data_IF_698914875168
#
_entry.id   IF_698914875168
#
_cell.length_a   1.000
_cell.length_b   1.000
_cell.length_c   1.000
_cell.angle_alpha   90.00
_cell.angle_beta   90.00
_cell.angle_gamma   90.00
#
_symmetry.space_group_name_H-M   'P 1'
#
loop_
_entity.id
_entity.type
_entity.pdbx_description
1 polymer ?
#
# COMPACT_ATOMS: atom_id res chain seq x y z
N UNK A 1 5.58 2.91 11.17
CA UNK A 1 5.06 2.75 9.99
C UNK A 1 3.40 1.84 10.11
N UNK A 2 2.10 2.81 9.60
CA UNK A 2 0.83 1.90 10.10
C UNK A 2 0.03 2.17 8.81
N UNK A 3 -0.80 1.04 8.84
CA UNK A 3 -1.91 1.01 7.95
C UNK A 3 -2.96 2.27 8.19
N UNK A 4 -3.46 3.26 7.61
CA UNK A 4 -4.53 4.73 8.15
C UNK A 4 -5.50 4.40 7.43
N UNK A 5 -5.59 3.71 6.08
CA UNK A 5 -6.70 3.53 5.19
C UNK A 5 -6.72 2.72 4.45
N UNK A 6 -7.71 2.21 3.78
CA UNK A 6 -8.09 1.76 2.66
C UNK A 6 -8.57 2.99 1.58
N UNK A 7 -9.07 2.49 -0.05
CA UNK A 7 -9.60 3.58 -0.51
C UNK A 7 -10.81 3.21 -0.59
N UNK A 8 -11.68 2.48 -0.03
CA UNK A 8 -13.06 2.01 0.53
C UNK A 8 -13.19 3.36 1.66
N UNK A 9 -12.67 3.45 2.34
CA UNK A 9 -12.72 4.09 3.32
C UNK A 9 -12.95 5.37 3.62
N UNK A 10 -12.54 6.29 2.07
CA UNK A 10 -12.15 7.83 2.26
C UNK A 10 -12.75 8.56 0.44
N UNK A 11 -12.78 9.33 0.76
CA UNK A 11 -13.61 10.00 -0.56
C UNK A 11 -12.78 10.29 -1.59
N UNK A 12 -13.16 10.57 -2.77
CA UNK A 12 -11.99 10.77 -3.72
C UNK A 12 -11.22 12.16 -3.56
N UNK A 13 -11.57 12.89 -2.96
CA UNK A 13 -11.10 14.11 -2.84
C UNK A 13 -9.78 13.39 -2.38
N UNK A 14 -9.98 12.65 -0.93
CA UNK A 14 -8.97 12.44 0.29
C UNK A 14 -7.62 11.27 -1.03
N UNK A 15 -8.83 10.34 -1.37
CA UNK A 15 -7.88 9.53 -2.34
C UNK A 15 -6.79 10.32 -2.99
N UNK A 16 -7.29 11.40 -4.36
CA UNK A 16 -6.51 12.23 -4.88
C UNK A 16 -5.13 12.54 -4.15
N UNK A 17 -5.47 13.46 -2.85
CA UNK A 17 -4.42 13.98 -2.36
C UNK A 17 -3.53 13.05 -1.75
N UNK A 18 -3.97 11.94 -1.01
CA UNK A 18 -3.09 10.80 -0.49
C UNK A 18 -2.20 9.82 -1.75
N UNK A 19 -2.89 10.30 -3.10
CA UNK A 19 -1.77 9.27 -4.29
C UNK A 19 -0.86 10.27 -5.07
N UNK A 20 -1.17 11.63 -4.45
CA UNK A 20 -0.59 12.89 -4.75
C UNK A 20 0.99 12.70 -5.37
N UNK A 21 1.53 12.79 -6.73
CA UNK A 21 2.87 13.09 -6.80
C UNK A 21 3.96 11.53 -5.99
N UNK A 22 2.94 10.41 -6.50
CA UNK A 22 3.25 9.08 -5.92
C UNK A 22 4.06 8.57 -7.17
N UNK A 23 5.13 7.42 -7.16
CA UNK A 23 5.86 7.17 -8.01
C UNK A 23 5.51 5.97 -7.86
N UNK A 24 6.08 4.58 -9.23
CA UNK A 24 5.70 3.32 -9.08
C UNK A 24 6.91 2.83 -7.78
N UNK A 25 6.89 1.87 -7.18
CA UNK A 25 7.55 1.10 -6.07
C UNK A 25 8.02 -0.42 -6.38
N UNK A 26 8.99 -0.76 -5.94
CA UNK A 26 9.16 -2.24 -6.22
C UNK A 26 8.84 -2.67 -5.47
N UNK A 27 7.54 -3.88 -5.78
CA UNK A 27 6.73 -4.68 -5.07
C UNK A 27 7.68 -5.37 -4.08
N UNK A 28 8.50 -6.34 -4.55
CA UNK A 28 9.65 -7.30 -3.69
C UNK A 28 9.94 -6.78 -2.70
N UNK A 29 10.78 -5.53 -2.64
CA UNK A 29 10.70 -4.37 -1.16
C UNK A 29 10.11 -4.02 -0.81
N UNK A 30 8.63 -3.38 -0.98
CA UNK A 30 7.53 -3.00 -0.50
C UNK A 30 7.19 -4.26 0.95
N UNK A 31 6.78 -5.59 -0.48
CA UNK A 31 6.40 -6.50 0.46
C UNK A 31 6.75 -7.34 1.84
N UNK A 32 8.83 -7.22 1.72
CA UNK A 32 9.43 -7.07 2.28
C UNK A 32 9.45 -6.49 3.48
N UNK A 33 8.97 -4.87 3.75
CA UNK A 33 9.14 -4.02 4.51
C UNK A 33 7.57 -4.65 5.22
N UNK A 34 6.56 -4.30 4.63
CA UNK A 34 5.70 -4.38 5.35
C UNK A 34 5.24 -6.24 5.73
N UNK A 35 6.19 -7.11 5.48
CA UNK A 35 6.30 -8.35 7.00
C UNK A 35 7.41 -8.05 7.82
N UNK A 36 8.18 -7.32 7.39
CA UNK A 36 8.68 -6.67 8.94
C UNK A 36 8.14 -5.55 9.84
N UNK A 37 7.80 -5.03 9.54
CA UNK A 37 6.81 -3.77 10.19
C UNK A 37 5.45 -3.89 10.66
N UNK A 38 4.73 -4.82 9.81
CA UNK A 38 3.00 -4.78 9.35
C UNK A 38 2.65 -5.97 9.47
N UNK A 39 3.61 -7.25 10.17
CA UNK A 39 3.54 -8.57 10.06
C UNK A 39 1.99 -9.38 9.58
N UNK A 40 1.03 -8.46 11.00
CA UNK A 40 -0.61 -8.78 10.64
C UNK A 40 -0.92 -8.59 9.41
N UNK A 41 -0.95 -7.47 8.95
CA UNK A 41 -1.39 -6.78 7.21
C UNK A 41 -0.77 -7.63 6.51
N UNK A 42 0.44 -8.39 6.43
CA UNK A 42 1.22 -9.23 5.25
C UNK A 42 0.26 -10.74 5.42
N UNK A 43 0.33 -11.01 6.60
CA UNK A 43 -0.54 -12.46 6.61
C UNK A 43 -2.18 -12.18 6.34
N UNK A 44 -2.72 -10.98 6.76
CA UNK A 44 -4.28 -11.16 6.67
C UNK A 44 -4.30 -10.97 4.84
N UNK A 45 -3.31 -10.49 4.17
CA UNK A 45 -3.43 -10.02 2.96
C UNK A 45 -2.75 -11.19 1.85
N UNK A 46 -2.41 -12.30 2.79
CA UNK A 46 -1.63 -13.33 2.27
C UNK A 46 -0.37 -12.78 1.34
N UNK A 47 -0.02 -11.97 1.38
CA UNK A 47 1.52 -11.45 0.96
C UNK A 47 2.43 -12.29 -0.14
N UNK A 48 2.52 -13.68 0.74
CA UNK A 48 3.38 -14.54 0.22
C UNK A 48 3.33 -15.00 -0.77
N UNK A 49 1.83 -14.83 -1.68
CA UNK A 49 1.08 -15.43 -2.97
C UNK A 49 1.28 -14.20 -4.31
N UNK A 50 1.36 -14.84 -5.24
CA UNK A 50 1.28 -13.79 -6.61
C UNK A 50 0.54 -12.77 -6.47
N UNK A 51 0.44 -11.36 -6.20
CA UNK A 51 -0.24 -10.22 -6.48
C UNK A 51 -0.22 -9.87 -7.80
N UNK A 52 -1.43 -9.75 -8.97
CA UNK A 52 -1.68 -9.22 -9.97
C UNK A 52 -1.88 -7.60 -9.98
N UNK A 53 -1.95 -7.02 -9.46
CA UNK A 53 -1.38 -5.94 -8.84
C UNK A 53 -0.22 -5.34 -8.38
N UNK A 54 0.52 -6.13 -8.43
CA UNK A 54 2.21 -5.67 -8.45
C UNK A 54 2.76 -4.35 -8.71
N UNK A 55 2.21 -3.73 -10.07
CA UNK A 55 2.74 -2.87 -10.97
C UNK A 55 2.06 -1.80 -10.70
N UNK A 56 1.07 -1.71 -10.00
CA UNK A 56 -0.09 -0.77 -9.48
C UNK A 56 0.56 0.13 -8.28
N UNK A 57 1.43 -0.74 -7.27
CA UNK A 57 2.02 -0.58 -6.00
C UNK A 57 2.91 1.09 -6.37
N UNK A 58 2.66 2.17 -5.19
CA UNK A 58 2.93 3.23 -5.34
C UNK A 58 3.65 3.68 -3.73
N UNK A 59 4.48 4.84 -4.26
CA UNK A 59 5.07 5.30 -2.94
C UNK A 59 5.10 6.76 -3.78
N UNK A 60 4.89 7.77 -2.67
CA UNK A 60 5.43 9.28 -2.00
C UNK A 60 5.93 9.28 -1.32
N UNK A 61 5.93 11.05 -0.93
CA UNK A 61 6.32 11.39 0.44
C UNK A 61 5.96 10.53 1.64
N UNK A 62 4.88 10.55 2.14
CA UNK A 62 4.20 10.39 3.02
C UNK A 62 3.44 8.87 3.15
N UNK A 63 3.19 8.20 2.31
CA UNK A 63 2.82 6.70 2.20
C UNK A 63 3.24 5.83 1.28
N UNK A 64 3.63 4.69 1.60
CA UNK A 64 3.52 3.21 0.99
C UNK A 64 2.28 3.13 0.25
N UNK A 65 1.94 2.57 -0.68
CA UNK A 65 0.57 2.26 -1.20
C UNK A 65 0.25 0.67 -1.96
N UNK A 66 0.26 0.14 -1.48
CA UNK A 66 0.16 -1.25 -1.73
C UNK A 66 -1.30 -1.67 -2.47
N UNK A 67 -1.29 -1.97 -3.42
CA UNK A 67 -2.50 -2.47 -4.26
C UNK A 67 -2.55 -4.07 -4.32
N UNK A 68 -3.90 -3.93 -3.69
CA UNK A 68 -3.90 -5.87 -3.28
C UNK A 68 -5.47 -5.94 -3.82
N UNK A 69 -5.50 -6.91 -4.37
CA UNK A 69 -7.35 -6.95 -4.91
C UNK A 69 -8.02 -5.77 -5.14
N UNK A 70 -7.55 -5.24 -6.07
CA UNK A 70 -8.35 -3.77 -6.27
C UNK A 70 -8.25 -2.84 -5.57
N UNK A 71 -7.82 -2.91 -4.40
CA UNK A 71 -7.74 -1.93 -3.45
C UNK A 71 -6.57 -1.58 -2.41
N UNK A 72 -6.47 -0.03 -3.06
CA UNK A 72 -5.43 0.75 -2.73
C UNK A 72 -5.12 0.65 -0.83
N UNK A 73 -4.33 0.47 0.07
CA UNK A 73 -4.05 -0.10 1.35
C UNK A 73 -2.76 1.56 1.53
N UNK A 74 -3.35 2.63 2.02
CA UNK A 74 -2.50 3.55 2.26
C UNK A 74 -1.45 3.42 3.78
N UNK A 75 -0.47 3.06 3.56
CA UNK A 75 0.22 2.79 4.84
C UNK A 75 1.61 4.13 4.87
N UNK A 76 1.20 4.76 6.32
CA UNK A 76 1.84 5.90 6.51
C UNK A 76 3.48 5.55 7.09
N UNK A 77 4.03 6.41 6.57
CA UNK A 77 6.04 5.50 6.95
C UNK A 77 6.12 5.89 8.29
N UNK A 78 5.60 7.43 8.89
CA UNK A 78 6.48 8.07 9.56
C UNK A 78 7.41 8.55 9.44
#
# INVERSE_FOLDING_TARGET
MYLECTCSQISIEKWKQKMKNSRPVNYGWLVRRIKKQLPLLYKELCLEFYNPWENQCRVNRDYYILVHSAIEYFIRKE
#
